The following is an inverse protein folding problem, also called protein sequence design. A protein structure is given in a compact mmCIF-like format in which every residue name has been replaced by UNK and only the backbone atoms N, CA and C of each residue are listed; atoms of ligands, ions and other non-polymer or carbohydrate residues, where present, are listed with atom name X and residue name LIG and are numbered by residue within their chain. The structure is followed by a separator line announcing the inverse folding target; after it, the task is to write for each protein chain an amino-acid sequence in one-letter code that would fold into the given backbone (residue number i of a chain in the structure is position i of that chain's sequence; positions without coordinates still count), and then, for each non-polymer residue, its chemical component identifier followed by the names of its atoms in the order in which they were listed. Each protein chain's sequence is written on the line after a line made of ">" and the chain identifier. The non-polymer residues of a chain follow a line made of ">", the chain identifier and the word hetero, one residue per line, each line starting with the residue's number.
data_IF_508795638848
#
_entry.id   IF_508795638848
#
_cell.length_a   1.000
_cell.length_b   1.000
_cell.length_c   1.000
_cell.angle_alpha   90.00
_cell.angle_beta   90.00
_cell.angle_gamma   90.00
#
_symmetry.space_group_name_H-M   'P 1'
#
loop_
_entity.id
_entity.type
_entity.pdbx_description
1 polymer ?
#
# COMPACT_ATOMS: atom_id res chain seq x y z
N UNK A 1 -5.53 9.95 -17.19
CA UNK A 1 -5.46 8.73 -17.65
C UNK A 1 -6.41 8.63 -18.63
N UNK A 2 -6.16 7.66 -19.47
CA UNK A 2 -6.91 7.19 -21.17
C UNK A 2 -7.21 6.27 -20.70
N UNK A 3 -8.46 5.58 -20.94
CA UNK A 3 -8.46 4.10 -21.18
C UNK A 3 -9.26 3.61 -22.47
N UNK A 4 -9.21 2.49 -22.40
CA UNK A 4 -8.64 1.75 -21.95
C UNK A 4 -7.06 1.96 -21.97
N UNK A 5 -6.42 1.42 -20.77
CA UNK A 5 -4.90 1.17 -20.41
C UNK A 5 -4.14 -0.33 -19.92
N UNK A 6 -3.12 -0.36 -20.50
CA UNK A 6 -2.29 -1.56 -20.00
C UNK A 6 -1.29 -0.66 -19.20
N UNK A 7 -1.20 -1.35 -17.75
CA UNK A 7 -0.17 -0.54 -17.02
C UNK A 7 1.51 -1.11 -17.71
N UNK A 8 1.85 0.08 -17.62
CA UNK A 8 3.63 -0.40 -18.16
C UNK A 8 4.57 0.25 -17.25
N UNK A 9 5.64 -0.53 -17.19
CA UNK A 9 6.65 -0.23 -15.79
C UNK A 9 7.63 0.84 -16.80
N UNK A 10 8.16 1.90 -16.29
CA UNK A 10 7.38 2.56 -15.28
C UNK A 10 6.32 3.48 -15.33
N UNK A 11 5.31 3.49 -14.08
CA UNK A 11 4.10 4.45 -14.40
C UNK A 11 3.48 5.02 -13.13
N UNK A 12 2.62 5.55 -12.99
CA UNK A 12 1.78 6.17 -11.72
C UNK A 12 0.88 4.68 -11.87
N UNK A 13 0.20 4.11 -12.96
CA UNK A 13 -0.63 2.83 -12.80
C UNK A 13 0.17 1.88 -12.07
N UNK A 14 1.00 1.86 -12.67
CA UNK A 14 2.26 0.85 -11.88
C UNK A 14 2.26 0.58 -10.18
N UNK A 15 2.38 2.18 -10.23
CA UNK A 15 2.85 2.76 -8.66
C UNK A 15 1.47 2.73 -7.60
N UNK A 16 0.25 2.81 -8.14
CA UNK A 16 -1.20 2.72 -7.98
C UNK A 16 -1.58 1.07 -7.67
N UNK A 17 -1.16 0.39 -8.31
CA UNK A 17 -1.40 -1.25 -8.16
C UNK A 17 -0.21 -2.09 -7.82
N UNK A 18 0.66 -1.91 -7.42
CA UNK A 18 1.76 -2.53 -6.77
C UNK A 18 2.58 -2.00 -5.90
N UNK A 19 2.80 -0.49 -5.17
CA UNK A 19 3.55 -0.05 -4.00
C UNK A 19 2.84 -0.70 -3.13
N UNK A 20 3.75 -0.75 -1.95
CA UNK A 20 3.29 -1.44 -0.39
C UNK A 20 3.80 -0.81 0.52
N UNK A 21 3.24 -0.51 1.73
CA UNK A 21 3.34 -0.03 2.91
C UNK A 21 4.42 -0.94 3.52
N UNK A 22 6.06 -0.17 3.41
CA UNK A 22 6.68 -1.33 4.75
C UNK A 22 7.20 -0.71 5.91
N UNK A 23 7.56 -1.17 6.95
CA UNK A 23 7.41 -0.87 7.99
C UNK A 23 8.99 -0.45 8.75
N UNK A 24 8.96 0.64 9.35
CA UNK A 24 10.48 0.63 9.60
C UNK A 24 11.32 1.47 8.40
N UNK A 25 11.05 2.14 7.72
CA UNK A 25 11.41 2.76 6.57
C UNK A 25 11.14 4.08 6.41
N UNK A 26 11.99 5.24 6.16
CA UNK A 26 11.86 6.58 5.54
C UNK A 26 11.45 6.69 3.69
N UNK A 27 10.97 7.34 3.70
CA UNK A 27 10.87 7.23 2.18
C UNK A 27 10.53 6.36 1.33
N UNK A 28 10.88 6.02 0.73
CA UNK A 28 10.96 5.01 -1.08
C UNK A 28 11.92 4.10 -1.26
N UNK A 29 11.81 2.91 -1.11
CA UNK A 29 12.79 1.87 -1.49
C UNK A 29 12.08 0.94 -2.73
N UNK A 30 12.82 -0.02 -3.40
CA UNK A 30 12.41 -0.91 -4.53
C UNK A 30 11.94 -2.14 -3.81
N UNK A 31 10.63 -2.44 -4.04
CA UNK A 31 9.72 -3.30 -3.43
C UNK A 31 10.60 -4.68 -3.67
N UNK A 32 10.08 -5.85 -2.77
CA UNK A 32 10.73 -6.69 -2.90
C UNK A 32 10.09 -7.67 -3.76
N UNK A 33 9.09 -7.08 -4.29
CA UNK A 33 7.96 -8.20 -5.10
C UNK A 33 8.60 -7.64 -6.67
N UNK A 34 9.67 -6.95 -7.10
CA UNK A 34 10.01 -6.41 -7.98
C UNK A 34 9.22 -5.75 -8.86
N UNK A 35 8.22 -5.27 -7.93
CA UNK A 35 7.13 -4.31 -9.08
C UNK A 35 6.99 -3.08 -8.16
N UNK A 36 7.20 -1.30 -8.59
CA UNK A 36 7.02 -0.58 -8.15
C UNK A 36 8.24 -0.60 -6.74
N UNK A 37 7.45 0.32 -5.82
CA UNK A 37 8.49 1.22 -4.62
C UNK A 37 7.43 0.38 -3.32
N UNK A 38 8.34 0.18 -2.12
CA UNK A 38 7.99 0.35 -0.82
C UNK A 38 7.73 1.52 -0.52
N UNK A 39 7.10 1.86 0.43
CA UNK A 39 7.03 3.31 1.09
C UNK A 39 6.85 3.32 2.73
N UNK A 40 7.56 4.23 3.44
CA UNK A 40 7.35 4.72 4.50
C UNK A 40 6.30 5.26 5.07
N UNK A 41 5.90 5.72 6.51
CA UNK A 41 5.03 5.56 7.49
C UNK A 41 5.07 7.49 6.84
N UNK A 42 6.15 7.80 6.67
CA UNK A 42 6.84 9.78 6.61
C UNK A 42 5.90 9.81 5.01
N UNK A 43 6.00 8.94 4.00
CA UNK A 43 5.32 9.45 2.79
C UNK A 43 4.03 9.03 2.79
N UNK A 44 3.03 8.53 3.24
CA UNK A 44 1.74 8.33 3.42
C UNK A 44 1.18 9.42 4.49
N UNK A 45 1.94 10.00 5.83
CA UNK A 45 1.57 11.28 6.23
C UNK A 45 1.65 11.95 5.23
N UNK A 46 2.87 12.64 4.71
CA UNK A 46 3.20 13.71 3.92
C UNK A 46 2.05 13.64 2.34
N UNK A 47 1.79 12.96 2.02
CA UNK A 47 0.60 12.24 1.07
C UNK A 47 -0.56 12.62 1.33
N UNK A 48 -1.27 12.46 2.60
CA UNK A 48 -2.40 12.53 3.04
C UNK A 48 -2.83 14.30 3.43
N UNK A 49 -1.52 14.92 4.18
CA UNK A 49 -1.57 16.13 3.87
C UNK A 49 -1.36 16.63 2.97
N UNK A 50 -0.97 16.45 1.96
CA UNK A 50 -0.95 17.18 0.50
C UNK A 50 -1.92 16.75 -0.20
N UNK A 51 -2.75 16.20 -0.24
CA UNK A 51 -3.96 15.14 -0.69
C UNK A 51 -5.16 16.15 0.18
N UNK A 52 -5.02 16.62 1.34
CA UNK A 52 -6.51 17.18 2.05
C UNK A 52 -6.79 15.61 2.47
N UNK A 53 -6.75 14.58 2.86
CA UNK A 53 -7.78 13.44 2.62
C UNK A 53 -7.12 12.60 4.37
N UNK A 54 -7.80 12.30 5.03
CA UNK A 54 -7.79 11.34 6.58
C UNK A 54 -7.08 10.06 6.40
N UNK A 55 -7.53 9.51 5.54
CA UNK A 55 -7.13 8.03 5.13
C UNK A 55 -6.92 7.70 3.73
N UNK A 56 -5.93 6.50 3.49
CA UNK A 56 -5.91 5.84 2.18
C UNK A 56 -6.41 4.31 2.96
N UNK A 57 -7.39 4.02 2.57
CA UNK A 57 -7.78 2.46 2.75
C UNK A 57 -6.97 1.63 0.92
N UNK A 58 -6.41 0.62 1.42
CA UNK A 58 -5.86 -0.42 0.37
C UNK A 58 -5.90 -1.40 0.71
N UNK A 59 -5.83 -2.33 -0.65
CA UNK A 59 -5.38 -4.20 -0.24
C UNK A 59 -4.31 -4.91 -0.68
N UNK A 60 -3.95 -6.06 -1.84
CA UNK A 60 -2.95 -6.16 -2.41
C UNK A 60 -2.06 -7.38 -1.20
N UNK A 61 -1.88 -6.69 0.16
CA UNK A 61 -0.90 -7.16 1.01
C UNK A 61 -2.07 -8.23 1.60
N UNK A 62 -1.74 -9.22 1.92
CA UNK A 62 -2.31 -10.06 3.03
C UNK A 62 -2.07 -9.86 3.95
N UNK A 63 -2.95 -10.13 5.10
CA UNK A 63 -3.00 -9.77 6.27
C UNK A 63 -3.92 -10.70 7.20
N UNK A 64 -3.14 -11.63 7.79
CA UNK A 64 -3.93 -12.77 8.31
C UNK A 64 -4.18 -12.56 9.76
N UNK A 65 -5.37 -11.94 9.78
CA UNK A 65 -6.54 -11.91 11.33
C UNK A 65 -7.00 -12.76 11.60
N UNK A 66 -6.29 -13.89 12.72
CA UNK A 66 -6.53 -14.82 13.58
C UNK A 66 -7.34 -14.50 14.41
N UNK A 67 -8.79 -14.31 13.83
CA UNK A 67 -10.12 -13.88 14.76
C UNK A 67 -9.25 -15.11 15.92
N UNK A 68 -8.93 -14.60 17.26
CA UNK A 68 -9.32 -15.74 18.70
C UNK A 68 -10.81 -16.18 18.49
N UNK A 69 -11.25 -17.76 18.64
CA UNK A 69 -12.57 -18.36 18.94
C UNK A 69 -12.77 -17.68 19.93
N UNK A 70 -13.58 -16.59 20.20
CA UNK A 70 -13.95 -16.64 21.66
C UNK A 70 -14.44 -18.06 21.95
N UNK A 71 -13.95 -19.05 22.56
CA UNK A 71 -14.76 -20.02 23.33
C UNK A 71 -16.12 -19.56 24.17
N UNK A 72 -16.55 -19.73 23.50
CA UNK A 72 -18.29 -19.73 24.27
C UNK A 72 -18.00 -21.17 25.31
N UNK A 73 -17.72 -20.77 26.65
CA UNK A 73 -18.38 -21.43 27.61
C UNK A 73 -18.69 -23.69 27.40
N UNK A 74 -17.93 -23.97 28.48
CA UNK A 74 -18.35 -24.14 29.76
C UNK A 74 -17.48 -24.44 30.90
#
# INVERSE_FOLDING_TARGET
>A
MQRPLEPASPSLEMDLLWADPVVGIKGFEPNLRGASFGFGEDVLVETCRRLDIDMVARAHQVRIFIYPKKNTLC
#
